data_IF_024243997252
#
_entry.id   IF_024243997252
#
_cell.length_a   1.000
_cell.length_b   1.000
_cell.length_c   1.000
_cell.angle_alpha   90.00
_cell.angle_beta   90.00
_cell.angle_gamma   90.00
#
_symmetry.space_group_name_H-M   'P 1'
#
loop_
_entity.id
_entity.type
_entity.pdbx_description
1 polymer ?
#
# COMPACT_ATOMS: atom_id res chain seq x y z
N UNK A 1 -5.84 11.21 -0.25
CA UNK A 1 -4.83 10.52 -0.22
C UNK A 1 -3.54 10.39 0.27
N UNK A 2 -2.84 9.33 0.86
CA UNK A 2 -1.32 9.29 1.40
C UNK A 2 -1.14 7.43 1.10
N UNK A 3 0.13 8.14 0.81
CA UNK A 3 0.63 5.95 0.52
C UNK A 3 1.73 5.56 1.79
N UNK A 4 1.65 4.89 2.63
CA UNK A 4 2.62 4.37 3.44
C UNK A 4 3.73 3.37 2.82
N UNK A 5 4.61 3.66 2.46
CA UNK A 5 5.92 2.25 1.92
C UNK A 5 6.06 1.34 2.68
N UNK A 6 6.25 0.05 2.86
CA UNK A 6 7.10 -0.62 3.92
C UNK A 6 7.46 -1.42 2.76
N UNK A 7 8.87 -2.12 3.17
CA UNK A 7 9.65 -3.40 2.61
C UNK A 7 9.48 -4.20 3.41
N UNK A 8 9.13 -5.72 3.51
CA UNK A 8 9.77 -6.68 4.36
C UNK A 8 10.04 -7.81 4.08
N UNK A 9 10.80 -8.64 4.80
CA UNK A 9 11.17 -10.05 4.41
C UNK A 9 10.37 -11.57 4.42
N UNK A 10 9.12 -11.02 4.81
CA UNK A 10 8.61 -12.90 4.46
C UNK A 10 7.01 -11.84 4.08
N UNK A 11 6.44 -12.89 3.20
CA UNK A 11 5.56 -12.74 2.53
C UNK A 11 4.57 -13.37 3.18
N UNK A 12 4.50 -14.68 3.82
CA UNK A 12 3.85 -15.13 4.75
C UNK A 12 3.02 -14.42 6.17
N UNK A 13 4.23 -13.52 6.54
CA UNK A 13 3.47 -12.57 7.49
C UNK A 13 2.91 -11.36 6.97
N UNK A 14 3.36 -10.93 5.64
CA UNK A 14 2.94 -10.14 5.41
C UNK A 14 1.16 -10.19 4.37
N UNK A 15 0.93 -11.27 4.26
CA UNK A 15 -0.41 -11.83 3.80
C UNK A 15 -1.58 -12.27 4.59
N UNK A 16 -0.80 -12.73 5.74
CA UNK A 16 -1.74 -13.28 7.23
C UNK A 16 -2.25 -11.52 7.13
N UNK A 17 -1.35 -10.54 7.61
CA UNK A 17 -1.54 -9.31 7.98
C UNK A 17 -2.97 -8.85 7.23
N UNK A 18 -2.82 -9.22 5.54
CA UNK A 18 -3.89 -7.89 4.86
C UNK A 18 -4.85 -9.02 4.55
N UNK A 19 -5.14 -10.30 4.25
CA UNK A 19 -6.24 -11.21 4.30
C UNK A 19 -6.57 -11.77 5.16
N UNK A 20 -5.76 -11.76 6.84
CA UNK A 20 -6.51 -12.27 7.62
C UNK A 20 -7.55 -11.72 8.60
N UNK A 21 -8.19 -10.52 8.37
CA UNK A 21 -9.41 -9.94 8.71
C UNK A 21 -10.47 -9.98 7.96
N UNK A 22 -11.23 -10.11 9.03
CA UNK A 22 -13.10 -11.33 8.29
C UNK A 22 -13.88 -10.10 7.47
N UNK A 23 -13.46 -8.78 7.37
CA UNK A 23 -13.67 -8.19 6.13
C UNK A 23 -12.83 -7.62 4.85
N UNK A 24 -11.40 -8.83 4.72
CA UNK A 24 -10.97 -8.61 4.08
C UNK A 24 -11.16 -8.72 2.34
N UNK A 25 -10.82 -7.55 1.71
CA UNK A 25 -11.66 -8.31 0.13
C UNK A 25 -10.30 -7.83 -0.91
N UNK A 26 -10.04 -9.05 -2.04
CA UNK A 26 -9.21 -8.94 -2.37
C UNK A 26 -9.76 -7.97 -3.88
N UNK A 27 -9.04 -6.62 -4.53
CA UNK A 27 -9.93 -6.25 -5.28
C UNK A 27 -9.40 -6.01 -6.68
N UNK A 28 -8.13 -6.73 -6.69
CA UNK A 28 -6.89 -7.00 -7.89
C UNK A 28 -5.95 -7.77 -7.13
N UNK A 29 -5.77 -8.58 -8.62
CA UNK A 29 -4.38 -9.56 -8.37
C UNK A 29 -3.82 -9.88 -9.91
N UNK A 30 -2.13 -9.76 -9.88
CA UNK A 30 -2.08 -10.48 -10.93
C UNK A 30 -0.89 -11.95 -10.09
N UNK A 31 -0.54 -12.65 -11.39
CA UNK A 31 0.50 -13.97 -11.27
C UNK A 31 0.36 -14.52 -9.99
N UNK A 32 -0.62 -14.76 -9.12
CA UNK A 32 -0.58 -14.99 -7.63
C UNK A 32 -2.21 -15.81 -7.66
N UNK A 33 -2.08 -17.22 -6.79
CA UNK A 33 -3.09 -17.78 -6.53
C UNK A 33 -3.70 -17.91 -5.60
N UNK A 34 -5.14 -17.69 -5.69
CA UNK A 34 -6.15 -16.81 -4.80
C UNK A 34 -6.70 -17.54 -3.57
N UNK A 35 -6.43 -18.64 -3.40
CA UNK A 35 -7.23 -19.82 -2.76
C UNK A 35 -7.60 -19.92 -1.45
N UNK A 36 -6.03 -20.20 -0.88
CA UNK A 36 -5.69 -19.92 1.29
C UNK A 36 -4.62 -18.81 1.00
N UNK A 37 -4.43 -18.46 2.25
CA UNK A 37 -2.84 -17.93 2.43
C UNK A 37 -2.21 -17.88 2.55
N UNK A 38 -1.75 -19.29 2.39
CA UNK A 38 -0.86 -20.23 1.96
C UNK A 38 -0.18 -20.46 0.78
N UNK A 39 -1.41 -20.97 -0.40
CA UNK A 39 -1.18 -20.67 -1.94
C UNK A 39 -0.86 -19.28 -2.13
N UNK A 40 -1.43 -18.14 -1.83
CA UNK A 40 -1.11 -17.33 -1.79
C UNK A 40 0.15 -16.18 -1.64
N UNK A 41 0.86 -16.87 -0.36
CA UNK A 41 2.25 -17.22 0.25
C UNK A 41 3.32 -17.85 -0.79
N UNK A 42 2.77 -18.82 -1.17
CA UNK A 42 3.34 -19.74 -2.17
C UNK A 42 4.30 -19.09 -3.13
N UNK A 43 3.11 -18.09 -4.00
CA UNK A 43 2.98 -17.68 -5.10
C UNK A 43 4.29 -16.66 -5.16
N UNK A 44 4.15 -15.80 -4.29
CA UNK A 44 4.84 -15.04 -3.83
C UNK A 44 6.23 -15.56 -3.77
N UNK A 45 6.44 -16.94 -2.80
CA UNK A 45 8.23 -17.17 -2.56
C UNK A 45 8.52 -17.95 -3.80
N UNK A 46 7.94 -18.58 -4.75
CA UNK A 46 8.44 -18.80 -5.96
C UNK A 46 9.18 -18.10 -6.90
N UNK A 47 8.49 -16.61 -7.14
CA UNK A 47 9.01 -15.63 -7.28
C UNK A 47 10.04 -14.83 -6.90
N UNK A 48 10.33 -14.61 -5.62
CA UNK A 48 11.42 -14.43 -5.07
C UNK A 48 12.44 -15.18 -4.97
N UNK A 49 12.22 -16.49 -5.40
CA UNK A 49 13.66 -17.27 -5.95
C UNK A 49 14.44 -17.12 -7.15
N UNK A 50 13.79 -16.42 -7.89
CA UNK A 50 14.42 -15.89 -8.69
C UNK A 50 15.28 -15.31 -8.70
N UNK A 51 15.40 -14.08 -7.45
CA UNK A 51 16.90 -13.71 -6.83
C UNK A 51 16.91 -13.89 -5.23
N UNK A 52 16.92 -14.61 -4.82
CA UNK A 52 17.45 -15.05 -3.39
C UNK A 52 18.13 -14.15 -2.50
N UNK A 53 19.36 -13.25 -2.76
CA UNK A 53 19.91 -12.50 -1.84
C UNK A 53 19.39 -11.49 -1.37
N UNK A 54 17.69 -11.12 -2.05
CA UNK A 54 17.40 -9.54 -1.81
C UNK A 54 16.50 -10.33 -0.13
N UNK A 55 17.23 -9.70 0.76
CA UNK A 55 16.69 -9.45 1.92
C UNK A 55 15.59 -9.18 2.57
N UNK A 56 14.73 -8.27 1.57
CA UNK A 56 13.15 -7.69 1.80
C UNK A 56 12.82 -7.55 0.47
N UNK A 57 12.47 -8.91 0.20
CA UNK A 57 11.46 -8.85 -1.38
C UNK A 57 9.85 -8.27 -1.62
N UNK A 58 9.56 -8.32 -0.20
CA UNK A 58 7.81 -8.06 -0.07
C UNK A 58 7.90 -6.17 0.01
N UNK A 59 6.88 -6.11 -1.01
CA UNK A 59 6.36 -4.29 -1.30
C UNK A 59 5.23 -4.36 -0.71
N UNK A 60 5.09 -3.37 0.56
CA UNK A 60 3.97 -3.58 1.02
C UNK A 60 3.01 -1.96 1.22
N UNK A 61 2.16 -1.61 0.42
CA UNK A 61 1.73 -0.10 0.54
C UNK A 61 0.30 0.27 1.17
N UNK A 62 0.50 0.61 2.29
CA UNK A 62 -1.45 1.42 2.72
C UNK A 62 -1.46 2.76 1.88
N UNK A 63 -2.02 2.45 1.01
CA UNK A 63 -3.13 3.52 0.25
C UNK A 63 -4.33 4.19 1.34
N UNK A 64 -4.37 5.09 2.34
CA UNK A 64 -5.22 5.75 2.86
C UNK A 64 -5.97 6.91 2.21
N UNK A 65 -7.37 6.62 2.50
CA UNK A 65 -8.63 7.82 1.81
C UNK A 65 -8.54 8.99 2.84
N UNK A 66 -9.54 10.21 2.61
CA UNK A 66 -9.95 10.53 3.72
C UNK A 66 -11.38 10.26 3.95
N UNK A 67 -12.20 10.21 5.18
CA UNK A 67 -13.07 10.01 5.21
C UNK A 67 -14.57 10.32 4.36
N UNK A 68 -14.23 12.03 4.04
CA UNK A 68 -15.04 12.56 2.97
C UNK A 68 -14.77 12.30 1.78
N UNK A 69 -13.67 10.92 0.99
CA UNK A 69 -14.12 10.12 0.22
C UNK A 69 -14.51 9.14 -0.07
N UNK A 70 -15.15 8.64 1.05
CA UNK A 70 -15.67 6.94 1.41
C UNK A 70 -17.07 6.98 0.35
N UNK A 71 -17.71 7.42 0.55
CA UNK A 71 -19.12 7.44 -0.52
C UNK A 71 -18.81 7.23 -1.92
N UNK A 72 -17.67 8.04 -2.74
CA UNK A 72 -17.74 7.59 -3.97
C UNK A 72 -16.63 6.43 -4.25
N UNK A 73 -15.84 6.02 -3.32
CA UNK A 73 -14.81 4.93 -2.90
C UNK A 73 -15.25 3.40 -3.23
N UNK A 74 -15.43 3.58 -4.35
CA UNK A 74 -16.53 1.65 -4.64
C UNK A 74 -15.29 0.70 -4.75
N UNK A 75 -15.56 -0.31 -4.80
CA UNK A 75 -14.06 -1.45 -4.65
C UNK A 75 -13.18 -1.25 -6.21
N UNK A 76 -14.10 -1.05 -7.54
CA UNK A 76 -13.54 -0.71 -8.77
C UNK A 76 -12.95 0.65 -8.94
N UNK A 77 -13.29 1.77 -8.12
CA UNK A 77 -12.43 2.87 -8.36
C UNK A 77 -11.31 2.84 -7.57
N UNK A 78 -11.27 2.07 -6.11
CA UNK A 78 -10.18 1.77 -5.36
C UNK A 78 -8.93 0.88 -5.72
N UNK A 79 -9.63 -0.05 -6.75
CA UNK A 79 -8.56 -0.75 -7.24
C UNK A 79 -8.00 0.13 -8.80
N UNK A 80 -8.73 0.38 -9.35
CA UNK A 80 -8.31 1.58 -10.45
C UNK A 80 -7.18 2.61 -10.12
N UNK A 81 -7.57 3.39 -8.97
CA UNK A 81 -6.51 4.18 -8.26
C UNK A 81 -5.36 3.51 -8.00
N UNK A 82 -5.27 2.41 -7.19
CA UNK A 82 -4.14 1.15 -6.68
C UNK A 82 -3.09 0.71 -7.89
N UNK A 83 -4.04 0.47 -8.76
CA UNK A 83 -3.15 0.00 -10.43
C UNK A 83 -2.56 1.18 -10.93
N UNK A 84 -2.97 2.13 -11.06
CA UNK A 84 -2.37 3.27 -11.47
C UNK A 84 -1.33 4.13 -10.51
N UNK A 85 -1.65 4.00 -9.65
CA UNK A 85 -0.39 4.30 -8.60
C UNK A 85 0.96 3.39 -8.55
N UNK A 86 0.28 1.91 -9.22
CA UNK A 86 1.69 1.28 -9.00
C UNK A 86 2.26 1.23 -10.25
N UNK A 87 1.53 1.69 -11.24
CA UNK A 87 2.49 1.99 -12.54
C UNK A 87 3.05 3.06 -12.65
N UNK A 88 2.61 4.51 -11.76
CA UNK A 88 3.23 5.66 -11.71
C UNK A 88 4.29 5.46 -11.04
N UNK A 89 4.26 4.58 -9.80
CA UNK A 89 5.48 4.24 -9.30
C UNK A 89 6.36 3.13 -9.73
N UNK A 90 6.36 2.74 -10.64
CA UNK A 90 7.10 1.99 -11.92
C UNK A 90 7.16 0.73 -10.95
N UNK A 91 6.31 0.24 -10.43
CA UNK A 91 6.26 -1.08 -10.00
C UNK A 91 5.15 -1.73 -11.05
N UNK A 92 5.94 -2.34 -11.89
CA UNK A 92 5.20 -3.11 -13.20
C UNK A 92 6.16 -4.61 -13.20
N UNK A 93 5.48 -5.35 -13.66
CA UNK A 93 6.25 -6.84 -14.50
C UNK A 93 6.02 -7.56 -13.24
N UNK A 94 5.56 -7.63 -12.28
CA UNK A 94 5.30 -8.28 -10.94
C UNK A 94 3.89 -8.35 -10.45
N UNK A 95 4.51 -10.00 -9.79
CA UNK A 95 2.98 -10.84 -8.99
C UNK A 95 2.59 -9.14 -8.02
N UNK A 96 1.42 -9.51 -7.80
CA UNK A 96 0.42 -8.53 -6.59
C UNK A 96 -0.53 -8.97 -6.44
N UNK A 97 -1.16 -8.85 -4.97
CA UNK A 97 -2.71 -8.43 -4.69
C UNK A 97 -2.76 -7.12 -4.07
N UNK A 98 -4.31 -6.82 -4.26
CA UNK A 98 -4.96 -5.50 -3.79
C UNK A 98 -6.00 -5.52 -2.91
N UNK A 99 -5.97 -5.17 -1.65
CA UNK A 99 -6.82 -5.89 -0.40
C UNK A 99 -7.70 -4.30 0.13
N UNK A 100 -8.66 -4.50 0.26
CA UNK A 100 -9.59 -3.58 1.03
C UNK A 100 -9.74 -4.48 2.30
N UNK A 101 -9.68 -3.23 3.12
CA UNK A 101 -10.64 -3.62 4.95
C UNK A 101 -11.18 -2.74 4.89
N UNK A 102 -12.94 -3.16 5.64
CA UNK A 102 -14.03 -2.22 5.37
C UNK A 102 -14.59 -1.83 6.58
N UNK A 103 -13.61 -2.40 8.06
CA UNK A 103 -13.92 -1.86 9.19
C UNK A 103 -12.49 -0.93 9.88
N UNK A 104 -12.61 0.11 8.93
CA UNK A 104 -11.51 1.18 9.72
C UNK A 104 -12.37 2.46 9.44
N UNK A 105 -12.17 3.35 10.32
CA UNK A 105 -12.28 5.32 10.44
C UNK A 105 -11.90 5.70 9.59
N UNK A 106 -10.83 5.68 8.34
CA UNK A 106 -10.21 5.55 7.07
C UNK A 106 -10.59 4.61 6.02
N UNK A 107 -11.09 4.88 5.05
CA UNK A 107 -11.05 4.16 3.90
C UNK A 107 -9.80 3.91 3.17
N UNK A 108 -9.27 3.00 3.13
CA UNK A 108 -7.93 2.44 2.86
C UNK A 108 -7.56 0.48 1.86
N UNK A 109 -7.04 0.46 1.44
CA UNK A 109 -6.60 -0.79 0.93
C UNK A 109 -5.44 -1.05 0.46
N UNK A 110 -4.61 -2.12 0.86
CA UNK A 110 -2.95 -2.80 1.07
C UNK A 110 -2.59 -3.10 -0.71
N UNK A 111 -1.54 -2.42 -0.57
CA UNK A 111 -0.99 -3.43 -2.09
C UNK A 111 0.18 -4.26 -1.43
N UNK A 112 0.07 -5.71 -1.94
CA UNK A 112 1.29 -6.57 -1.05
C UNK A 112 1.93 -6.75 -3.04
N UNK A 113 3.44 -6.63 -2.96
CA UNK A 113 3.78 -6.83 -4.82
C UNK A 113 5.11 -7.85 -4.20
N UNK A 114 5.35 -8.56 -5.10
CA UNK A 114 7.13 -8.74 -5.24
C UNK A 114 7.94 -8.06 -5.40
N UNK A 115 9.26 -7.53 -5.21
CA UNK A 115 10.00 -6.62 -5.44
C UNK A 115 11.49 -6.87 -6.33
N UNK A 116 10.75 -8.46 -6.49
CA UNK A 116 11.71 -9.06 -7.48
C UNK A 116 10.72 -9.07 -8.91
N UNK A 117 10.99 -8.30 -9.86
CA UNK A 117 10.02 -8.79 -11.31
C UNK A 117 10.35 -10.46 -11.94
N UNK A 118 9.44 -10.32 -13.06
CA UNK A 118 9.08 -11.25 -13.91
C UNK A 118 10.53 -11.37 -14.43
N UNK A 119 11.64 -10.47 -14.51
CA UNK A 119 12.78 -10.68 -14.39
C UNK A 119 13.96 -11.42 -13.55
N UNK A 120 13.70 -11.59 -12.67
CA UNK A 120 14.01 -11.59 -11.15
C UNK A 120 15.42 -10.15 -11.04
N UNK A 121 14.50 -9.40 -11.26
CA UNK A 121 15.36 -7.94 -11.19
C UNK A 121 14.93 -7.47 -9.88
N UNK A 122 15.60 -6.63 -9.13
CA UNK A 122 14.85 -6.02 -7.59
C UNK A 122 14.56 -4.55 -8.62
N UNK A 123 12.95 -4.19 -8.25
CA UNK A 123 12.26 -3.15 -8.38
C UNK A 123 13.50 -1.87 -7.53
N UNK A 124 14.06 -1.08 -8.70
CA UNK A 124 14.30 0.46 -7.77
C UNK A 124 13.45 0.70 -6.29
N UNK A 125 14.08 1.03 -5.92
CA UNK A 125 13.04 1.91 -4.50
C UNK A 125 13.62 3.40 -4.85
N UNK A 126 14.81 3.21 -5.40
CA UNK A 126 15.54 4.71 -5.27
C UNK A 126 14.53 5.92 -5.52
N UNK A 127 14.69 7.02 -4.70
CA UNK A 127 13.69 7.98 -4.70
C UNK A 127 12.16 7.63 -4.15
N UNK A 128 12.20 6.44 -3.35
CA UNK A 128 10.52 6.14 -4.13
C UNK A 128 9.35 6.77 -2.71
N UNK A 129 10.02 7.21 -1.53
CA UNK A 129 9.25 8.52 -0.85
C UNK A 129 8.91 9.59 -1.65
N UNK A 130 9.77 10.04 -2.35
CA UNK A 130 9.66 11.33 -3.06
C UNK A 130 8.59 11.03 -4.44
N UNK A 131 8.50 10.17 -4.85
CA UNK A 131 7.90 9.85 -6.33
C UNK A 131 6.48 9.24 -5.46
N UNK A 132 6.54 8.63 -4.41
CA UNK A 132 5.35 8.74 -3.81
C UNK A 132 3.85 9.57 -3.71
N UNK A 133 5.06 10.51 -2.85
CA UNK A 133 4.18 11.89 -3.02
C UNK A 133 3.62 12.52 -3.86
N UNK A 134 4.46 12.49 -5.12
CA UNK A 134 3.99 13.25 -6.92
C UNK A 134 2.81 12.25 -6.94
N UNK A 135 3.27 11.14 -6.84
CA UNK A 135 1.81 9.99 -7.37
C UNK A 135 0.54 10.43 -6.33
N UNK A 136 0.80 10.64 -5.35
CA UNK A 136 -0.28 10.52 -4.38
C UNK A 136 -0.52 12.05 -4.70
N UNK A 137 0.02 13.27 -4.27
CA UNK A 137 -0.28 14.12 -5.11
C UNK A 137 -1.66 14.06 -6.61
N UNK A 138 -0.52 13.77 -7.76
CA UNK A 138 -0.98 13.25 -8.97
C UNK A 138 -2.47 13.14 -9.07
N UNK A 139 -2.72 12.01 -8.56
CA UNK A 139 -3.51 11.16 -8.23
C UNK A 139 -5.11 11.20 -6.98
N UNK A 140 -4.83 12.11 -6.32
CA UNK A 140 -5.85 13.25 -5.54
C UNK A 140 -6.75 14.46 -6.41
N UNK A 141 -5.47 14.87 -7.18
CA UNK A 141 -5.79 15.78 -8.48
C UNK A 141 -6.46 14.86 -9.50
N UNK A 142 -6.24 14.57 -10.03
CA UNK A 142 -6.88 13.31 -11.12
C UNK A 142 -8.49 12.81 -10.62
N UNK A 143 -8.39 12.18 -9.53
CA UNK A 143 -10.02 12.06 -9.20
C UNK A 143 -10.36 12.72 -8.36
N UNK A 144 -10.02 13.78 -7.90
CA UNK A 144 -10.78 14.41 -7.38
C UNK A 144 -10.73 14.33 -5.73
N UNK A 145 -9.82 13.48 -4.80
CA UNK A 145 -9.89 13.12 -4.16
C UNK A 145 -9.48 14.16 -3.04
N UNK A 146 -9.86 14.17 -1.65
CA UNK A 146 -9.78 15.29 -0.70
C UNK A 146 -8.51 15.05 0.07
N UNK A 147 -7.54 16.61 -0.21
CA UNK A 147 -6.60 17.04 -0.55
C UNK A 147 -6.72 17.45 2.20
N UNK A 148 -5.36 16.79 2.30
CA UNK A 148 -5.30 16.79 4.02
C UNK A 148 -5.28 18.76 3.86
N UNK A 149 -5.87 19.38 4.41
CA UNK A 149 -6.18 20.94 4.26
C UNK A 149 -5.74 21.30 5.72
N UNK A 150 -5.78 20.36 6.68
CA UNK A 150 -5.33 21.09 8.17
C UNK A 150 -4.74 20.07 8.90
N UNK A 151 -3.79 20.51 9.40
CA UNK A 151 -3.03 19.36 10.36
C UNK A 151 -3.20 19.35 11.61
N UNK A 152 -3.73 20.64 12.16
CA UNK A 152 -4.75 20.89 13.78
C UNK A 152 -5.64 19.68 14.03
N UNK A 153 -6.17 18.96 13.14
CA UNK A 153 -7.20 17.96 13.37
C UNK A 153 -6.77 16.31 13.25
N UNK A 154 -5.64 16.25 13.47
CA UNK A 154 -4.68 15.30 13.45
C UNK A 154 -5.06 14.49 14.68
N UNK A 155 -5.35 13.05 15.10
CA UNK A 155 -5.80 12.56 16.09
C UNK A 155 -4.15 12.37 16.80
N UNK A 156 -4.03 12.94 17.87
CA UNK A 156 -2.45 13.03 18.35
C UNK A 156 -2.32 11.63 19.14
N UNK A 157 -3.29 10.85 19.63
CA UNK A 157 -3.55 9.67 20.30
C UNK A 157 -3.32 8.65 19.08
N UNK A 158 -3.76 8.77 17.89
CA UNK A 158 -3.30 7.71 17.09
C UNK A 158 -1.82 7.63 16.26
N UNK A 159 -0.93 8.78 16.43
CA UNK A 159 0.48 9.31 16.31
C UNK A 159 1.67 8.18 17.37
N UNK A 160 2.53 7.58 16.77
CA UNK A 160 3.66 6.80 17.37
C UNK A 160 4.56 8.53 18.09
N UNK A 161 5.15 7.41 19.09
CA UNK A 161 5.73 9.03 19.92
C UNK A 161 6.97 9.47 19.22
N UNK A 162 8.04 9.23 18.15
CA UNK A 162 8.49 10.41 17.25
C UNK A 162 7.90 10.95 16.33
N UNK A 163 5.97 10.54 16.08
CA UNK A 163 5.08 11.34 14.90
C UNK A 163 4.42 12.19 16.10
N UNK A 164 4.77 11.86 17.14
CA UNK A 164 3.62 12.92 18.42
C UNK A 164 4.79 14.04 18.66
N UNK A 165 6.03 14.00 18.93
CA UNK A 165 6.57 15.01 19.27
C UNK A 165 7.07 15.74 17.95
N UNK A 166 7.16 15.30 16.54
CA UNK A 166 7.46 16.36 15.51
C UNK A 166 6.04 17.39 15.61
N UNK A 167 4.77 16.84 15.70
CA UNK A 167 3.22 17.40 16.03
C UNK A 167 3.34 18.40 16.83
N UNK A 168 3.86 18.21 18.28
CA UNK A 168 3.41 18.78 19.55
C UNK A 168 4.71 19.88 19.03
N UNK A 169 5.50 20.10 18.42
CA UNK A 169 6.93 21.15 17.94
C UNK A 169 6.14 22.14 17.23
N UNK A 170 6.00 21.24 15.99
CA UNK A 170 4.94 22.23 14.71
C UNK A 170 3.90 22.76 15.58
N UNK A 171 3.25 22.97 16.26
CA UNK A 171 2.10 23.58 16.63
C UNK A 171 2.53 24.11 18.02
N UNK A 172 3.83 24.29 18.02
CA UNK A 172 4.10 25.07 19.26
C UNK A 172 4.59 26.43 19.02
N UNK A 173 4.87 26.86 17.62
CA UNK A 173 5.17 27.80 16.82
C UNK A 173 4.13 28.27 16.07
#
# INVERSE_FOLDING_TARGET
>A
MIGKLKKGASFGGCIRYVTGKDEAKILASDGVLLGTNAEITQSFELQRQLNPRIKKPVGHIALSFKPEDKPRLTDELMAKIALEYMQMMGITDTQFIIVRHHNTDNPHCHIVYNRINNEGKLISDAHDYRRNEQVTKALKTKYGLTYGTDKSKTNTRKLRNAERAKYEIHNAV
#
